data_IF_565844621043
#
_entry.id   IF_565844621043
#
_cell.length_a   1.000
_cell.length_b   1.000
_cell.length_c   1.000
_cell.angle_alpha   90.00
_cell.angle_beta   90.00
_cell.angle_gamma   90.00
#
_symmetry.space_group_name_H-M   'P 1'
#
loop_
_entity.id
_entity.type
_entity.pdbx_description
1 polymer ?
#
# COMPACT_ATOMS: atom_id res chain seq x y z
N UNK A 1 -44.42 27.46 12.48
CA UNK A 1 -43.82 26.36 12.58
C UNK A 1 -44.24 25.19 11.87
N UNK A 2 -43.39 24.59 11.12
CA UNK A 2 -43.52 23.62 10.24
C UNK A 2 -43.01 22.62 10.46
N UNK A 3 -43.96 21.45 11.05
CA UNK A 3 -43.35 20.23 11.15
C UNK A 3 -43.54 19.03 10.04
N UNK A 4 -42.31 18.80 9.63
CA UNK A 4 -41.92 17.73 8.25
C UNK A 4 -41.83 16.50 9.13
N UNK A 5 -43.36 15.61 8.65
CA UNK A 5 -43.31 14.20 8.90
C UNK A 5 -42.29 13.49 8.00
N UNK A 6 -41.48 13.13 8.63
CA UNK A 6 -40.74 11.58 7.75
C UNK A 6 -41.42 10.24 7.60
N UNK A 7 -41.53 9.97 6.26
CA UNK A 7 -42.12 8.66 6.21
C UNK A 7 -41.14 8.05 6.18
N UNK A 8 -41.67 7.00 7.69
CA UNK A 8 -41.68 5.44 8.12
C UNK A 8 -42.51 4.36 7.28
N UNK A 9 -41.67 3.68 6.28
CA UNK A 9 -42.26 2.63 5.42
C UNK A 9 -41.79 1.73 6.41
N UNK A 10 -43.33 1.09 6.89
CA UNK A 10 -43.39 -0.08 8.30
C UNK A 10 -43.49 -1.06 6.54
N UNK A 11 -42.07 -2.52 7.20
CA UNK A 11 -42.01 -3.51 6.12
C UNK A 11 -43.03 -4.43 7.32
N UNK A 12 -43.71 -4.94 6.80
CA UNK A 12 -44.44 -6.67 7.15
C UNK A 12 -43.49 -7.37 7.09
N UNK A 13 -43.28 -8.28 8.12
CA UNK A 13 -42.69 -9.61 8.39
C UNK A 13 -43.50 -9.97 7.92
N UNK A 14 -43.63 -11.38 6.52
CA UNK A 14 -44.18 -12.35 6.47
C UNK A 14 -43.72 -13.34 7.47
N UNK A 15 -44.59 -14.40 7.98
CA UNK A 15 -43.94 -15.47 8.79
C UNK A 15 -42.79 -16.50 8.47
N UNK A 16 -41.78 -16.39 9.13
CA UNK A 16 -40.76 -17.24 8.82
C UNK A 16 -39.32 -17.59 9.13
N UNK A 17 -39.18 -17.08 10.70
CA UNK A 17 -37.76 -17.54 11.10
C UNK A 17 -36.73 -16.72 10.68
N UNK A 18 -36.48 -15.45 11.75
CA UNK A 18 -34.97 -15.10 12.34
C UNK A 18 -34.00 -14.56 11.07
N UNK A 19 -34.31 -14.05 9.74
CA UNK A 19 -33.15 -13.23 9.31
C UNK A 19 -32.97 -11.93 9.00
N UNK A 20 -32.69 -11.25 10.54
CA UNK A 20 -32.17 -10.13 11.01
C UNK A 20 -31.33 -9.63 9.15
N UNK A 21 -31.80 -8.69 8.02
CA UNK A 21 -30.95 -8.54 7.25
C UNK A 21 -30.43 -7.16 7.68
N UNK A 22 -28.99 -6.80 8.12
CA UNK A 22 -28.57 -6.30 8.29
C UNK A 22 -27.83 -5.50 7.33
N UNK A 23 -27.93 -4.54 7.20
CA UNK A 23 -27.84 -3.25 6.52
C UNK A 23 -26.21 -3.52 6.41
N UNK A 24 -25.25 -3.95 5.14
CA UNK A 24 -24.03 -3.56 4.91
C UNK A 24 -23.58 -1.93 5.02
N UNK A 25 -22.60 -1.87 6.64
CA UNK A 25 -22.46 -0.70 6.88
C UNK A 25 -20.83 -0.77 5.91
N UNK A 26 -21.03 0.45 4.82
CA UNK A 26 -19.56 0.48 4.05
C UNK A 26 -19.00 1.31 5.09
N UNK A 27 -17.43 0.75 5.65
CA UNK A 27 -16.47 1.79 6.67
C UNK A 27 -15.65 2.13 5.58
N UNK A 28 -15.40 3.08 4.86
CA UNK A 28 -14.75 3.65 4.19
C UNK A 28 -13.69 4.20 4.95
N UNK A 29 -12.33 3.73 5.10
CA UNK A 29 -10.82 4.54 5.40
C UNK A 29 -10.78 5.94 5.18
N UNK A 30 -11.28 6.91 5.50
CA UNK A 30 -10.61 7.76 5.16
C UNK A 30 -9.03 7.63 4.53
N UNK A 31 -8.63 8.32 3.28
CA UNK A 31 -7.73 7.77 2.38
C UNK A 31 -6.27 8.45 3.25
N UNK A 32 -6.12 8.16 4.35
CA UNK A 32 -4.66 8.15 5.04
C UNK A 32 -4.62 7.95 6.61
N UNK A 33 -5.82 6.60 6.71
CA UNK A 33 -6.30 6.22 7.78
C UNK A 33 -5.16 4.70 8.18
N UNK A 34 -4.88 4.86 9.51
CA UNK A 34 -4.42 3.57 9.85
C UNK A 34 -5.31 2.63 10.28
N UNK A 35 -5.29 1.67 9.70
CA UNK A 35 -6.11 0.56 10.01
C UNK A 35 -5.23 -1.06 10.39
N UNK A 36 -5.65 -1.32 12.03
CA UNK A 36 -4.51 -2.45 12.35
C UNK A 36 -5.23 -4.05 11.48
N UNK A 37 -4.52 -4.95 10.83
CA UNK A 37 -4.90 -5.60 9.94
C UNK A 37 -4.12 -7.07 10.81
N UNK A 38 -5.02 -7.99 11.25
CA UNK A 38 -4.44 -9.39 12.04
C UNK A 38 -4.44 -10.28 10.91
N UNK A 39 -3.21 -10.81 10.60
CA UNK A 39 -2.85 -12.26 9.65
C UNK A 39 -2.72 -13.18 10.80
N UNK A 40 -3.19 -14.34 9.70
CA UNK A 40 -3.51 -15.96 11.31
C UNK A 40 -2.65 -16.61 10.27
N UNK A 41 -2.08 -17.86 10.33
CA UNK A 41 -2.09 -18.85 9.72
C UNK A 41 -1.23 -18.95 8.57
N UNK A 42 -1.90 -19.49 7.22
CA UNK A 42 -1.96 -19.49 6.23
C UNK A 42 -1.43 -18.36 5.31
N UNK A 43 -2.28 -17.09 5.52
CA UNK A 43 -1.64 -15.55 5.28
C UNK A 43 -0.85 -14.84 6.29
N UNK A 44 0.02 -14.96 7.00
CA UNK A 44 0.97 -14.98 7.69
C UNK A 44 2.44 -15.49 7.17
N UNK A 45 1.98 -16.28 6.09
CA UNK A 45 3.41 -17.08 5.77
C UNK A 45 4.06 -16.30 4.71
N UNK A 46 2.78 -15.19 4.46
CA UNK A 46 3.21 -14.62 2.15
C UNK A 46 4.80 -13.30 3.51
N UNK A 47 5.90 -13.14 2.74
CA UNK A 47 6.93 -12.59 3.00
C UNK A 47 6.73 -11.11 2.62
N UNK A 48 6.13 -10.28 3.51
CA UNK A 48 5.96 -8.69 3.54
C UNK A 48 7.18 -7.97 4.33
N UNK A 49 7.50 -7.37 3.33
CA UNK A 49 8.24 -6.36 3.63
C UNK A 49 7.49 -4.85 4.03
N UNK A 50 8.65 -4.26 5.29
CA UNK A 50 7.89 -2.77 5.57
C UNK A 50 8.56 -1.91 4.24
N UNK A 51 7.03 -1.28 3.51
CA UNK A 51 7.10 -0.27 2.70
C UNK A 51 6.92 -0.43 1.25
N UNK A 52 6.15 -2.07 1.08
CA UNK A 52 5.84 -2.55 0.26
C UNK A 52 4.11 -2.32 0.19
N UNK A 53 3.77 -2.01 -1.35
CA UNK A 53 2.21 -1.76 -1.06
C UNK A 53 1.61 -3.29 -1.63
N UNK A 54 0.88 -3.39 -1.01
CA UNK A 54 0.42 -4.99 -0.95
C UNK A 54 -1.69 -4.73 -1.18
N UNK A 55 -2.22 -5.37 -1.75
CA UNK A 55 -3.25 -5.69 -2.19
C UNK A 55 -4.12 -6.89 -1.14
N UNK A 56 -4.52 -6.72 0.02
CA UNK A 56 -5.35 -7.74 0.67
C UNK A 56 -6.96 -7.78 0.63
N UNK A 57 -7.24 -8.79 0.11
CA UNK A 57 -9.01 -9.34 -0.25
C UNK A 57 -9.12 -10.13 0.61
N UNK A 58 -10.71 -10.40 1.12
CA UNK A 58 -11.38 -11.66 1.40
C UNK A 58 -11.20 -11.77 3.08
N UNK A 59 -11.02 -9.81 3.26
CA UNK A 59 -10.63 -9.94 4.92
C UNK A 59 -11.82 -9.43 5.79
N UNK A 60 -12.32 -9.99 6.95
CA UNK A 60 -13.56 -9.25 7.82
C UNK A 60 -12.77 -8.31 8.58
N UNK A 61 -14.20 -7.35 8.37
CA UNK A 61 -13.58 -6.35 9.56
C UNK A 61 -14.52 -6.72 10.62
N UNK A 62 -13.77 -5.95 11.81
CA UNK A 62 -14.62 -5.96 13.30
C UNK A 62 -14.36 -5.13 14.19
N UNK A 63 -15.36 -4.78 14.48
CA UNK A 63 -15.06 -3.37 15.54
C UNK A 63 -14.97 -3.57 17.00
N UNK A 64 -13.62 -3.20 17.55
CA UNK A 64 -13.05 -3.57 18.76
C UNK A 64 -12.75 -2.02 19.98
N UNK A 65 -13.35 -2.16 21.03
CA UNK A 65 -12.83 -1.11 21.67
C UNK A 65 -11.75 -0.06 21.54
N UNK A 66 -10.48 -0.36 20.74
CA UNK A 66 -9.63 0.23 20.22
C UNK A 66 -9.91 0.87 18.80
N UNK A 67 -11.24 0.85 18.19
CA UNK A 67 -11.60 0.93 16.41
C UNK A 67 -11.92 -0.21 15.90
N UNK A 68 -12.06 0.27 14.33
CA UNK A 68 -12.57 -1.01 13.25
C UNK A 68 -10.91 -1.65 13.29
N UNK A 69 -10.71 -3.44 13.00
CA UNK A 69 -9.76 -3.65 12.88
C UNK A 69 -9.99 -4.39 11.84
N UNK A 70 -9.38 -5.54 10.74
CA UNK A 70 -9.07 -6.22 9.51
C UNK A 70 -8.51 -7.23 9.85
N UNK A 71 -9.49 -8.37 10.19
CA UNK A 71 -8.61 -9.98 10.50
C UNK A 71 -8.62 -10.59 9.21
N UNK A 72 -7.57 -11.83 8.82
CA UNK A 72 -7.25 -12.70 7.50
C UNK A 72 -8.88 -13.82 8.27
N UNK A 73 -9.62 -14.16 7.07
CA UNK A 73 -10.32 -15.36 6.59
C UNK A 73 -9.45 -16.23 5.86
N UNK A 74 -9.95 -18.00 5.56
CA UNK A 74 -9.83 -18.90 5.59
C UNK A 74 -9.14 -18.53 3.38
N UNK A 75 -9.85 -17.48 3.57
CA UNK A 75 -10.20 -17.20 2.07
C UNK A 75 -9.03 -15.36 1.74
N UNK A 76 -8.53 -15.41 2.69
CA UNK A 76 -7.66 -14.03 2.69
C UNK A 76 -6.61 -14.55 1.67
N UNK A 77 -6.27 -13.03 0.76
CA UNK A 77 -5.72 -13.38 -0.62
C UNK A 77 -5.10 -12.14 -0.62
N UNK A 78 -3.55 -12.10 -0.63
CA UNK A 78 -2.43 -10.76 -0.57
C UNK A 78 -1.59 -10.89 -1.81
N UNK A 79 -2.11 -9.80 -2.59
CA UNK A 79 -1.51 -9.98 -3.82
C UNK A 79 -0.58 -8.35 -4.02
N UNK A 80 1.00 -8.69 -4.11
CA UNK A 80 1.87 -7.36 -4.56
C UNK A 80 1.72 -6.87 -5.70
N UNK A 81 1.65 -5.16 -4.75
CA UNK A 81 1.37 -4.18 -6.15
C UNK A 81 2.54 -3.43 -6.42
N UNK A 82 3.05 -3.40 -7.78
CA UNK A 82 3.64 -2.14 -8.32
C UNK A 82 3.20 -0.92 -8.34
N UNK A 83 3.94 0.38 -7.61
CA UNK A 83 3.37 1.30 -7.31
C UNK A 83 4.49 2.19 -8.64
N UNK A 84 3.41 3.32 -9.91
CA UNK A 84 4.38 3.66 -10.82
C UNK A 84 4.51 5.10 -9.59
N UNK A 85 5.54 5.77 -9.92
CA UNK A 85 5.72 7.00 -9.08
C UNK A 85 6.72 8.03 -9.71
N UNK A 86 6.27 9.27 -9.97
CA UNK A 86 7.96 9.91 -10.30
C UNK A 86 8.31 10.55 -8.86
N UNK A 87 9.66 10.56 -9.26
CA UNK A 87 10.77 10.56 -8.57
C UNK A 87 11.80 11.37 -8.66
N UNK A 88 11.87 12.68 -7.67
CA UNK A 88 13.05 13.77 -7.57
C UNK A 88 14.00 12.82 -7.03
N UNK A 89 14.85 12.56 -7.63
CA UNK A 89 16.49 12.15 -7.24
C UNK A 89 17.46 12.97 -6.85
N UNK A 90 18.03 13.06 -5.63
CA UNK A 90 18.99 14.26 -5.68
C UNK A 90 20.82 13.50 -5.87
N UNK A 91 21.02 12.27 -5.76
CA UNK A 91 21.98 11.79 -5.41
C UNK A 91 22.20 10.07 -6.09
N UNK A 92 23.00 9.65 -6.04
CA UNK A 92 23.29 8.02 -5.86
C UNK A 92 23.90 7.85 -5.47
N UNK A 93 24.73 7.03 -4.27
CA UNK A 93 25.86 6.36 -3.76
C UNK A 93 25.54 5.02 -4.43
N UNK A 94 26.74 4.72 -4.92
CA UNK A 94 27.20 3.10 -5.42
C UNK A 94 28.43 2.57 -4.08
N UNK A 95 27.40 1.65 -3.65
CA UNK A 95 28.14 1.12 -2.12
C UNK A 95 29.55 0.76 -2.66
N UNK A 96 30.48 1.53 -2.72
CA UNK A 96 32.23 1.09 -2.59
C UNK A 96 33.03 1.17 -1.15
N UNK A 97 33.48 -0.34 -0.87
CA UNK A 97 34.70 -0.91 0.02
C UNK A 97 33.49 -0.91 1.07
N UNK A 98 33.17 -2.09 1.77
CA UNK A 98 33.24 -2.48 3.43
C UNK A 98 32.19 -3.67 3.11
N UNK A 99 31.06 -3.96 2.71
CA UNK A 99 30.05 -4.49 2.65
C UNK A 99 30.18 -5.62 1.39
N UNK A 100 30.13 -6.36 0.89
CA UNK A 100 29.92 -7.43 -0.54
C UNK A 100 29.35 -6.76 -1.36
N UNK A 101 30.30 -6.51 -2.57
CA UNK A 101 29.39 -6.06 -3.66
C UNK A 101 27.76 -6.37 -4.44
N UNK A 102 27.03 -5.90 -3.65
CA UNK A 102 25.76 -6.27 -4.16
C UNK A 102 25.47 -4.98 -4.91
N UNK A 103 25.24 -5.84 -6.91
CA UNK A 103 24.96 -4.72 -7.76
C UNK A 103 23.58 -4.03 -7.67
N UNK A 104 23.60 -3.27 -6.77
CA UNK A 104 22.79 -2.31 -6.37
C UNK A 104 23.35 -0.64 -5.93
N UNK A 105 22.69 0.47 -6.68
CA UNK A 105 23.00 1.40 -6.17
C UNK A 105 22.08 1.97 -5.10
N UNK A 106 22.16 3.04 -4.39
CA UNK A 106 21.42 3.15 -3.33
C UNK A 106 21.05 4.76 -3.46
N UNK A 107 19.51 4.98 -4.31
CA UNK A 107 19.36 6.41 -5.15
C UNK A 107 18.48 6.94 -3.69
N UNK A 108 19.75 8.38 -3.34
CA UNK A 108 18.63 9.43 -2.64
C UNK A 108 17.58 10.00 -3.09
N UNK A 109 16.62 10.00 -2.80
CA UNK A 109 15.58 11.23 -3.14
C UNK A 109 15.81 12.72 -2.57
N UNK A 110 14.89 13.45 -3.40
CA UNK A 110 14.99 14.87 -2.66
C UNK A 110 14.32 15.09 -1.89
N UNK A 111 13.17 14.03 -1.51
CA UNK A 111 12.26 13.90 -0.01
C UNK A 111 13.26 13.38 1.20
N UNK A 112 14.63 13.10 1.26
CA UNK A 112 14.97 12.43 2.08
C UNK A 112 15.19 10.54 2.25
N UNK A 113 14.66 10.05 1.16
CA UNK A 113 14.46 8.79 1.30
C UNK A 113 15.01 8.09 0.50
N UNK A 114 16.07 6.85 0.61
CA UNK A 114 16.81 5.86 0.13
C UNK A 114 16.13 4.72 -0.52
N UNK A 115 16.06 4.72 -2.27
CA UNK A 115 15.47 3.52 -2.32
C UNK A 115 16.76 2.52 -3.10
N UNK A 116 16.62 1.43 -3.20
CA UNK A 116 17.47 0.22 -3.71
C UNK A 116 17.05 0.51 -5.75
N UNK A 117 18.38 0.57 -6.19
CA UNK A 117 17.92 0.18 -7.86
C UNK A 117 19.06 -1.31 -8.28
N UNK A 118 18.43 -1.43 -8.87
CA UNK A 118 20.00 -2.63 -9.75
C UNK A 118 20.62 -2.20 -10.58
N UNK A 119 21.80 -1.86 -10.73
CA UNK A 119 22.85 -1.56 -11.60
C UNK A 119 22.51 -1.78 -13.07
N UNK A 120 22.02 -2.95 -13.19
CA UNK A 120 22.23 -3.13 -14.89
C UNK A 120 20.31 -2.04 -14.94
N UNK A 121 19.84 -1.60 -14.33
CA UNK A 121 18.40 -0.98 -14.61
C UNK A 121 19.34 0.62 -14.45
N UNK A 122 20.19 0.62 -14.72
CA UNK A 122 20.79 2.03 -14.21
C UNK A 122 21.15 2.81 -15.48
N UNK A 123 20.32 3.82 -15.82
CA UNK A 123 21.02 4.27 -17.33
C UNK A 123 21.77 5.57 -17.07
N UNK A 124 23.44 5.36 -17.97
CA UNK A 124 24.70 6.02 -17.56
C UNK A 124 23.97 7.17 -17.96
N UNK A 125 22.83 7.57 -19.08
CA UNK A 125 22.93 8.96 -19.33
C UNK A 125 21.96 9.75 -18.49
N UNK A 126 21.62 8.91 -16.70
CA UNK A 126 21.41 9.56 -15.34
C UNK A 126 22.67 10.45 -15.03
N UNK A 127 23.85 9.77 -14.86
CA UNK A 127 24.53 10.22 -14.17
C UNK A 127 25.14 11.86 -14.68
N UNK A 128 24.91 12.35 -16.17
CA UNK A 128 25.24 13.71 -16.66
C UNK A 128 24.00 14.48 -15.51
N UNK A 129 22.80 13.66 -16.06
CA UNK A 129 21.16 14.68 -15.52
C UNK A 129 21.49 15.21 -13.38
N UNK A 130 22.35 13.88 -13.14
CA UNK A 130 22.48 14.41 -11.32
C UNK A 130 23.39 15.54 -11.23
N UNK A 131 24.47 15.83 -11.99
CA UNK A 131 25.09 16.56 -11.95
C UNK A 131 24.59 18.50 -12.31
N UNK A 132 24.03 18.06 -13.24
CA UNK A 132 23.44 19.23 -13.76
C UNK A 132 21.99 19.77 -12.53
N UNK A 133 21.34 18.71 -12.06
CA UNK A 133 20.24 19.06 -10.99
C UNK A 133 19.76 17.84 -10.38
N UNK A 134 18.38 18.25 -9.74
CA UNK A 134 16.98 17.42 -9.44
C UNK A 134 16.51 16.17 -10.45
N UNK A 135 16.96 15.03 -10.62
CA UNK A 135 16.71 14.10 -11.85
C UNK A 135 15.08 13.57 -11.53
N UNK A 136 14.59 14.40 -12.78
CA UNK A 136 13.22 13.42 -12.33
C UNK A 136 13.09 12.42 -12.94
N UNK A 137 12.47 11.43 -12.57
CA UNK A 137 12.49 9.77 -13.40
C UNK A 137 10.97 9.28 -12.65
N UNK A 138 10.60 8.60 -13.80
CA UNK A 138 9.49 7.76 -13.68
C UNK A 138 9.44 6.00 -13.40
N UNK A 139 9.77 5.56 -12.13
CA UNK A 139 10.24 4.55 -11.50
C UNK A 139 8.49 3.41 -11.32
N UNK A 140 8.75 2.53 -11.22
CA UNK A 140 7.82 1.04 -11.16
C UNK A 140 9.13 0.39 -9.90
N UNK A 141 8.17 0.46 -8.64
CA UNK A 141 8.67 0.30 -7.41
C UNK A 141 7.79 -0.86 -6.45
N UNK A 142 8.41 -1.81 -6.11
CA UNK A 142 8.25 -3.12 -5.47
C UNK A 142 8.97 -2.87 -4.10
N UNK A 143 7.83 -1.92 -2.97
CA UNK A 143 8.67 -1.63 -2.02
C UNK A 143 9.63 -0.38 -1.82
N UNK A 144 10.83 -1.08 -1.13
CA UNK A 144 11.90 0.10 -1.28
C UNK A 144 12.99 -0.22 -2.83
N UNK A 145 12.53 -1.02 -3.83
CA UNK A 145 13.01 -1.41 -4.89
C UNK A 145 12.71 -0.37 -6.15
N UNK A 146 13.34 -0.11 -7.14
CA UNK A 146 13.02 0.52 -8.14
C UNK A 146 13.72 -0.80 -9.83
N UNK A 147 12.30 -1.65 -9.73
CA UNK A 147 12.23 -2.27 -10.65
C UNK A 147 12.87 -1.63 -12.26
N UNK A 148 12.14 -0.48 -12.73
CA UNK A 148 12.14 0.11 -13.94
C UNK A 148 12.38 1.72 -13.27
N UNK A 149 12.81 2.48 -13.99
CA UNK A 149 13.44 3.62 -14.28
C UNK A 149 13.56 4.01 -15.61
N UNK A 150 12.56 5.14 -15.99
CA UNK A 150 12.46 5.85 -17.29
C UNK A 150 12.89 7.67 -16.85
N UNK A 151 13.45 8.35 -17.49
CA UNK A 151 13.10 9.84 -17.89
C UNK A 151 11.87 10.33 -18.48
#
# INVERSE_FOLDING_TARGET
MTTKLSAVRKVEAGKGAGKEAVPPKKDHPAEKSTITVSLWREAAVEPLAIGEMVRVTHVRASNTEYGVQVNSTNFTKIEKQLSHQELEVAGVLKDGEGAASSGFFQVLLACGETLMIDEGLWDPSFDAAIQEGILKLRAELEGKKIIKAAM
#
